data_IF_114871263459
#
_entry.id   IF_114871263459
#
_cell.length_a   1.000
_cell.length_b   1.000
_cell.length_c   1.000
_cell.angle_alpha   90.00
_cell.angle_beta   90.00
_cell.angle_gamma   90.00
#
_symmetry.space_group_name_H-M   'P 1'
#
loop_
_entity.id
_entity.type
_entity.pdbx_description
1 polymer ?
#
# COMPACT_ATOMS: atom_id res chain seq x y z
N UNK A 1 4.17 16.71 27.37
CA UNK A 1 3.02 17.94 27.28
C UNK A 1 2.83 18.12 25.93
N UNK A 2 1.54 18.11 25.38
CA UNK A 2 1.76 17.96 24.34
C UNK A 2 1.25 19.46 23.39
N UNK A 3 2.07 19.22 22.30
CA UNK A 3 2.33 19.86 21.04
C UNK A 3 1.32 19.54 19.83
N UNK A 4 -0.12 19.35 20.35
CA UNK A 4 -1.01 19.15 19.46
C UNK A 4 -1.00 19.92 18.25
N UNK A 5 -0.51 20.00 17.06
CA UNK A 5 -0.57 20.99 15.72
C UNK A 5 -2.21 20.59 15.58
N UNK A 6 -3.37 21.31 15.79
CA UNK A 6 -4.12 21.08 15.46
C UNK A 6 -4.12 21.90 13.60
N UNK A 7 -4.55 20.94 12.89
CA UNK A 7 -4.64 21.53 10.92
C UNK A 7 -6.33 22.33 11.08
N UNK A 8 -6.28 23.58 10.53
CA UNK A 8 -7.45 24.06 10.31
C UNK A 8 -7.48 23.86 9.10
N UNK A 9 -7.99 23.20 7.91
CA UNK A 9 -8.55 23.17 6.72
C UNK A 9 -9.62 24.08 6.49
N UNK A 10 -9.87 25.46 6.09
CA UNK A 10 -10.71 25.93 5.63
C UNK A 10 -10.87 25.41 3.59
N UNK A 11 -12.34 24.94 3.93
CA UNK A 11 -12.64 25.02 2.20
C UNK A 11 -13.61 26.38 1.94
N UNK A 12 -13.51 26.95 0.94
CA UNK A 12 -13.82 27.81 -0.08
C UNK A 12 -14.67 27.10 -1.19
N UNK A 13 -15.65 27.19 -1.01
CA UNK A 13 -16.27 25.90 -1.77
C UNK A 13 -17.11 27.42 -3.01
N UNK A 14 -16.52 27.51 -3.97
CA UNK A 14 -17.77 28.65 -4.62
C UNK A 14 -18.61 27.05 -5.70
N UNK A 15 -19.87 27.39 -5.72
CA UNK A 15 -20.69 26.78 -6.20
C UNK A 15 -20.83 27.44 -7.75
N UNK A 16 -20.81 26.34 -8.33
CA UNK A 16 -20.68 26.81 -10.04
C UNK A 16 -19.92 25.85 -10.74
N UNK A 17 -20.79 25.06 -11.49
CA UNK A 17 -21.13 24.12 -12.59
C UNK A 17 -19.61 24.36 -13.97
N UNK A 18 -18.76 24.74 -13.50
CA UNK A 18 -17.96 25.24 -14.76
C UNK A 18 -15.97 25.36 -14.28
N UNK A 19 -16.00 24.67 -12.98
CA UNK A 19 -14.72 24.64 -12.66
C UNK A 19 -13.85 23.48 -13.20
N UNK A 20 -13.72 21.98 -13.63
CA UNK A 20 -13.58 20.91 -13.50
C UNK A 20 -12.87 20.82 -14.63
N UNK A 21 -12.53 21.49 -15.67
CA UNK A 21 -11.25 21.59 -16.75
C UNK A 21 -9.87 21.89 -16.03
N UNK A 22 -9.30 20.85 -15.62
CA UNK A 22 -7.19 20.97 -15.58
C UNK A 22 -7.15 22.14 -14.72
N UNK A 23 -7.61 22.41 -13.47
CA UNK A 23 -6.86 23.22 -12.55
C UNK A 23 -7.08 22.24 -11.11
N UNK A 24 -6.46 21.50 -10.42
CA UNK A 24 -6.36 21.43 -8.99
C UNK A 24 -6.82 22.83 -8.04
N UNK A 25 -7.42 22.71 -6.97
CA UNK A 25 -8.07 24.30 -6.22
C UNK A 25 -6.77 24.18 -5.49
N UNK A 26 -6.03 25.78 -5.56
CA UNK A 26 -5.43 26.24 -4.41
C UNK A 26 -5.65 25.91 -3.05
N UNK A 27 -5.30 25.15 -2.61
CA UNK A 27 -5.22 25.15 -0.89
C UNK A 27 -4.43 26.51 -0.26
N UNK A 28 -5.53 27.22 0.46
CA UNK A 28 -4.41 28.19 1.42
C UNK A 28 -4.61 27.48 2.63
N UNK A 29 -3.51 27.96 3.28
CA UNK A 29 -3.70 27.36 4.73
C UNK A 29 -4.05 28.56 5.63
N UNK A 30 -4.72 29.04 6.64
CA UNK A 30 -4.92 30.56 7.34
C UNK A 30 -5.15 29.54 9.15
N UNK A 31 -4.18 30.14 10.04
CA UNK A 31 -4.17 30.27 10.91
C UNK A 31 -5.28 31.24 11.60
N UNK A 32 -6.01 30.43 12.62
CA UNK A 32 -7.59 31.55 13.42
C UNK A 32 -6.80 31.02 14.77
N UNK A 33 -7.41 32.14 15.11
CA UNK A 33 -7.11 32.20 16.84
C UNK A 33 -8.49 31.87 17.13
N UNK A 34 -8.65 31.54 18.54
CA UNK A 34 -9.90 31.09 19.46
C UNK A 34 -11.10 32.13 19.26
N UNK A 35 -10.91 33.46 18.88
CA UNK A 35 -11.54 34.63 19.05
C UNK A 35 -12.37 35.10 17.79
N UNK A 36 -12.30 34.48 16.76
CA UNK A 36 -12.97 34.86 15.46
C UNK A 36 -12.60 35.82 14.92
N UNK A 37 -11.54 36.45 15.19
CA UNK A 37 -10.92 37.55 14.19
C UNK A 37 -9.95 36.81 13.11
N UNK A 38 -9.98 37.88 11.96
CA UNK A 38 -9.06 37.33 10.77
C UNK A 38 -7.80 38.64 11.00
N UNK A 39 -6.39 37.95 11.67
CA UNK A 39 -5.40 38.70 11.88
C UNK A 39 -5.03 39.16 10.00
N UNK A 40 -4.75 40.55 9.84
CA UNK A 40 -4.34 40.67 8.23
C UNK A 40 -2.63 40.81 8.41
N UNK A 41 -2.34 40.67 7.42
CA UNK A 41 -0.43 40.17 7.70
C UNK A 41 0.67 41.11 7.85
N UNK A 42 -0.06 42.62 8.58
CA UNK A 42 0.60 43.40 9.03
C UNK A 42 1.30 44.05 9.94
N UNK A 43 1.29 42.71 10.95
CA UNK A 43 1.95 42.62 12.23
C UNK A 43 2.92 42.28 12.72
N UNK A 44 4.06 42.46 11.83
CA UNK A 44 5.54 42.55 11.65
C UNK A 44 6.04 43.30 11.68
N UNK A 45 5.70 44.88 11.55
CA UNK A 45 6.63 46.13 11.98
C UNK A 45 6.40 46.61 12.72
N UNK A 46 7.08 45.75 13.38
CA UNK A 46 6.84 46.85 14.99
C UNK A 46 7.92 46.19 16.27
N UNK A 47 8.71 44.98 15.91
CA UNK A 47 9.96 44.85 17.12
C UNK A 47 11.13 44.83 17.28
N UNK A 48 11.50 45.85 17.98
CA UNK A 48 13.23 46.50 18.07
C UNK A 48 13.94 45.37 17.90
N UNK A 49 15.15 45.75 17.46
CA UNK A 49 16.01 44.68 17.21
C UNK A 49 17.24 44.81 18.53
N UNK A 50 16.66 44.07 19.45
CA UNK A 50 17.29 43.21 20.68
C UNK A 50 17.76 41.77 20.35
N UNK A 51 19.45 42.25 20.32
CA UNK A 51 20.71 41.10 19.62
C UNK A 51 20.31 39.41 20.17
N UNK A 52 19.64 38.73 19.25
CA UNK A 52 19.71 36.88 19.22
C UNK A 52 21.21 36.71 18.74
N UNK A 53 22.18 36.82 19.95
CA UNK A 53 23.39 36.05 19.00
C UNK A 53 22.71 34.74 18.10
N UNK A 54 23.14 35.05 16.76
CA UNK A 54 23.15 33.86 16.24
C UNK A 54 24.04 32.84 16.62
N UNK A 55 23.78 31.69 17.83
CA UNK A 55 24.49 30.76 17.74
C UNK A 55 24.71 29.74 16.63
N UNK A 56 25.84 29.86 15.32
CA UNK A 56 25.94 29.17 14.71
C UNK A 56 25.82 27.73 15.18
N UNK A 57 24.49 26.94 14.51
CA UNK A 57 24.32 25.68 15.13
C UNK A 57 25.17 25.10 13.71
N UNK A 58 26.59 24.88 14.51
CA UNK A 58 27.95 23.98 13.80
C UNK A 58 26.63 22.54 13.23
N UNK A 59 26.63 22.77 12.01
CA UNK A 59 25.87 21.85 10.98
C UNK A 59 26.90 20.43 11.06
N UNK A 60 26.29 20.00 11.89
CA UNK A 60 27.56 18.41 12.00
C UNK A 60 27.53 17.84 10.49
N UNK A 61 28.32 16.94 9.68
CA UNK A 61 28.17 17.02 8.75
C UNK A 61 27.18 15.94 8.26
N UNK A 62 26.35 16.11 7.10
CA UNK A 62 25.12 14.95 6.77
C UNK A 62 25.86 14.31 6.31
N UNK A 63 25.98 13.20 6.91
CA UNK A 63 26.83 11.91 6.04
C UNK A 63 25.81 11.11 5.87
N UNK A 64 25.46 11.47 4.16
CA UNK A 64 24.75 10.37 3.53
C UNK A 64 25.36 8.89 3.58
N UNK A 65 24.13 8.35 3.50
CA UNK A 65 24.39 6.65 3.65
C UNK A 65 24.55 6.11 2.38
N UNK A 66 26.01 5.20 2.18
CA UNK A 66 26.71 5.01 1.30
C UNK A 66 25.85 3.89 0.34
N UNK A 67 24.85 3.69 1.23
CA UNK A 67 24.04 2.37 0.27
C UNK A 67 22.86 3.09 -0.10
N UNK A 68 22.34 3.75 0.66
CA UNK A 68 20.88 3.93 0.62
C UNK A 68 20.59 5.25 -0.28
N UNK A 69 22.20 6.41 0.04
CA UNK A 69 22.10 7.58 -0.47
C UNK A 69 21.66 8.70 0.37
N UNK A 70 20.98 8.32 1.62
CA UNK A 70 19.81 9.22 2.50
C UNK A 70 20.54 9.99 3.37
N UNK A 71 19.97 11.12 3.56
CA UNK A 71 21.15 11.96 4.31
C UNK A 71 20.86 11.10 5.91
N UNK A 72 21.90 10.83 6.33
CA UNK A 72 21.84 11.07 8.32
C UNK A 72 21.89 12.33 8.64
N UNK A 73 20.98 12.62 9.59
CA UNK A 73 21.02 13.86 10.66
C UNK A 73 21.48 12.84 11.87
N UNK A 74 22.78 13.27 12.32
CA UNK A 74 23.60 12.33 13.73
C UNK A 74 22.35 12.75 14.93
N UNK A 75 21.61 13.53 14.45
CA UNK A 75 20.67 13.42 15.70
C UNK A 75 19.66 11.88 15.94
N UNK A 76 20.76 11.19 16.63
CA UNK A 76 20.23 9.59 16.99
C UNK A 76 18.98 8.82 17.08
N UNK A 77 18.28 7.99 16.23
CA UNK A 77 17.05 7.47 16.15
C UNK A 77 16.73 7.25 14.69
N UNK A 78 16.98 7.59 13.66
CA UNK A 78 16.69 7.66 12.80
C UNK A 78 17.09 6.17 11.63
N UNK A 79 16.28 5.09 11.83
CA UNK A 79 17.02 3.42 10.91
C UNK A 79 17.08 3.51 9.46
N UNK A 80 18.54 3.54 9.04
CA UNK A 80 18.08 2.97 7.98
C UNK A 80 17.26 2.26 7.37
N UNK A 81 16.70 2.00 6.72
CA UNK A 81 16.01 0.82 5.78
C UNK A 81 16.53 -0.30 5.45
N UNK A 82 18.37 0.03 5.21
CA UNK A 82 19.23 -1.21 4.83
C UNK A 82 19.76 -1.81 5.59
N UNK A 83 20.59 -0.54 7.04
CA UNK A 83 20.51 -1.28 8.26
C UNK A 83 19.51 -2.24 8.60
N UNK A 84 18.29 -1.55 9.12
CA UNK A 84 17.43 -2.25 9.27
C UNK A 84 17.23 -4.19 9.10
N UNK A 85 17.43 -4.16 7.42
CA UNK A 85 17.26 -5.17 6.87
C UNK A 85 18.84 -5.86 7.17
N UNK A 86 19.97 -4.94 7.40
CA UNK A 86 20.90 -6.13 7.77
C UNK A 86 20.84 -6.26 9.19
N UNK A 87 20.74 -5.63 9.94
CA UNK A 87 20.38 -6.31 11.47
C UNK A 87 19.14 -7.22 11.59
N UNK A 88 17.93 -7.27 10.82
CA UNK A 88 16.68 -8.73 10.92
C UNK A 88 17.62 -9.66 10.08
N UNK A 89 18.54 -9.61 9.06
CA UNK A 89 19.24 -10.58 8.41
C UNK A 89 20.16 -11.35 9.45
N UNK A 90 21.23 -10.52 9.86
CA UNK A 90 21.78 -10.95 10.92
C UNK A 90 21.55 -11.73 12.13
N UNK A 91 20.32 -11.36 12.55
CA UNK A 91 20.01 -11.47 14.49
C UNK A 91 19.18 -12.73 13.82
N UNK A 92 18.49 -13.24 12.78
CA UNK A 92 17.23 -14.49 12.38
C UNK A 92 17.50 -15.36 11.03
N UNK A 93 18.62 -14.96 10.49
CA UNK A 93 19.37 -15.66 9.57
C UNK A 93 20.77 -16.38 9.05
N UNK A 94 21.34 -16.60 10.44
CA UNK A 94 22.94 -17.26 10.00
C UNK A 94 22.31 -18.70 9.26
N UNK A 95 21.25 -19.76 9.26
CA UNK A 95 21.28 -20.64 8.42
C UNK A 95 20.52 -20.06 6.96
N UNK A 96 20.74 -19.11 6.09
CA UNK A 96 20.24 -19.03 4.40
C UNK A 96 21.97 -18.83 3.60
N UNK A 97 23.01 -19.44 4.72
CA UNK A 97 23.90 -19.92 3.94
C UNK A 97 24.06 -20.79 3.12
N UNK A 98 23.11 -21.75 3.59
CA UNK A 98 23.02 -22.97 3.31
C UNK A 98 22.12 -23.24 2.09
N UNK A 99 22.53 -24.75 1.32
CA UNK A 99 21.72 -24.62 -0.05
C UNK A 99 20.40 -25.61 0.50
N UNK A 100 19.74 -26.00 1.34
CA UNK A 100 18.72 -26.32 1.86
C UNK A 100 18.20 -25.67 3.21
N UNK A 101 16.87 -25.37 2.93
CA UNK A 101 16.35 -24.61 3.76
C UNK A 101 14.50 -25.40 4.04
N UNK A 102 14.47 -25.27 5.20
CA UNK A 102 13.21 -26.30 6.11
C UNK A 102 12.31 -25.83 6.53
N UNK A 103 10.85 -25.76 6.42
CA UNK A 103 10.39 -24.53 7.46
C UNK A 103 8.79 -24.44 7.11
N UNK A 104 8.07 -24.35 7.86
CA UNK A 104 6.43 -24.38 7.65
C UNK A 104 6.23 -22.71 6.71
N UNK A 105 6.00 -23.05 5.59
CA UNK A 105 5.49 -21.77 4.11
C UNK A 105 3.90 -21.54 4.50
N UNK A 106 4.06 -20.07 4.97
CA UNK A 106 2.38 -19.26 5.20
C UNK A 106 1.69 -19.65 4.26
N UNK A 107 1.63 -20.78 3.26
CA UNK A 107 1.11 -21.27 1.68
C UNK A 107 1.59 -19.52 0.76
N UNK A 108 2.46 -19.10 1.54
CA UNK A 108 3.18 -18.43 0.21
C UNK A 108 3.96 -18.13 -0.92
N UNK A 109 3.38 -17.62 -1.49
CA UNK A 109 3.36 -17.59 -3.28
C UNK A 109 3.99 -16.37 -3.99
N UNK A 110 4.96 -16.39 -4.67
CA UNK A 110 4.79 -15.09 -5.63
C UNK A 110 5.24 -15.39 -7.11
N UNK A 111 5.04 -14.50 -7.79
CA UNK A 111 5.30 -14.58 -9.33
C UNK A 111 5.12 -13.05 -9.67
N UNK A 112 6.79 -12.98 -10.09
CA UNK A 112 7.37 -11.86 -10.36
C UNK A 112 7.14 -11.07 -11.98
N UNK A 113 7.33 -10.03 -12.11
CA UNK A 113 7.10 -9.39 -13.38
C UNK A 113 8.46 -9.61 -14.62
N UNK A 114 9.65 -9.75 -14.09
CA UNK A 114 11.16 -9.45 -15.11
C UNK A 114 10.89 -10.34 -16.09
N UNK A 115 10.72 -10.54 -17.03
CA UNK A 115 11.31 -10.95 -18.28
C UNK A 115 10.13 -11.02 -18.75
N UNK A 116 8.89 -11.19 -18.21
CA UNK A 116 7.78 -11.13 -18.99
C UNK A 116 7.57 -11.16 -20.64
N UNK A 117 7.05 -12.51 -21.12
CA UNK A 117 6.11 -13.26 -20.54
C UNK A 117 6.81 -14.63 -19.52
N UNK A 118 7.82 -14.71 -19.91
CA UNK A 118 8.96 -15.18 -19.05
C UNK A 118 9.05 -15.37 -17.44
N UNK A 119 8.25 -15.25 -16.61
CA UNK A 119 8.17 -14.70 -15.26
C UNK A 119 9.18 -15.57 -14.11
N UNK A 120 9.72 -15.26 -13.18
CA UNK A 120 9.91 -16.31 -11.77
C UNK A 120 8.71 -16.66 -11.25
N UNK A 121 8.91 -17.95 -10.80
CA UNK A 121 7.38 -18.13 -9.67
C UNK A 121 8.64 -18.85 -8.65
N UNK A 122 7.48 -19.21 -7.57
CA UNK A 122 8.21 -19.84 -6.28
C UNK A 122 7.53 -19.52 -5.42
N UNK A 123 8.03 -20.37 -4.23
CA UNK A 123 7.14 -20.65 -2.64
C UNK A 123 7.98 -19.45 -2.06
N UNK A 124 7.32 -19.00 -0.87
CA UNK A 124 8.01 -18.37 0.02
C UNK A 124 8.45 -19.36 1.55
N UNK A 125 9.75 -19.28 2.02
CA UNK A 125 9.73 -20.28 3.19
C UNK A 125 10.42 -20.08 3.94
N UNK A 126 10.14 -19.58 5.29
CA UNK A 126 10.86 -19.21 6.54
C UNK A 126 11.68 -20.19 7.36
N UNK A 127 12.90 -20.50 7.56
CA UNK A 127 14.06 -20.96 8.26
C UNK A 127 13.05 -21.66 9.63
N UNK A 128 11.94 -21.70 9.88
CA UNK A 128 11.12 -21.98 11.19
C UNK A 128 10.05 -22.84 10.76
N UNK A 129 9.47 -23.47 12.10
CA UNK A 129 8.84 -24.26 11.88
C UNK A 129 7.29 -24.05 12.47
N UNK A 130 6.13 -24.40 12.82
CA UNK A 130 5.04 -23.89 13.34
C UNK A 130 4.12 -23.29 12.36
N UNK A 131 3.14 -22.16 13.25
CA UNK A 131 2.34 -21.26 12.96
C UNK A 131 3.34 -20.12 12.40
N UNK A 132 3.21 -19.57 10.85
CA UNK A 132 3.65 -19.31 10.11
C UNK A 132 2.81 -17.78 9.36
N UNK A 133 1.73 -18.25 9.81
CA UNK A 133 0.60 -17.30 9.34
C UNK A 133 0.75 -16.40 9.16
N UNK A 134 1.19 -15.17 10.18
CA UNK A 134 1.27 -14.04 10.07
C UNK A 134 2.34 -13.66 9.25
N UNK A 135 3.43 -14.28 8.94
CA UNK A 135 4.25 -14.07 8.21
C UNK A 135 4.04 -13.03 6.56
N UNK A 136 2.71 -13.82 6.23
CA UNK A 136 2.29 -13.70 4.81
C UNK A 136 0.84 -13.15 4.75
N UNK A 137 0.34 -12.57 5.80
CA UNK A 137 -1.19 -12.40 5.78
C UNK A 137 -1.16 -10.78 6.43
N UNK A 138 -1.01 -9.88 5.85
CA UNK A 138 -0.94 -8.29 5.86
C UNK A 138 -2.11 -7.87 6.50
N UNK A 139 -3.10 -8.30 6.47
CA UNK A 139 -4.44 -8.32 7.00
C UNK A 139 -4.28 -8.21 8.74
N UNK A 140 -3.42 -9.15 9.27
CA UNK A 140 -3.39 -8.59 10.89
C UNK A 140 -2.12 -7.88 10.81
N UNK A 141 -1.50 -6.96 10.33
CA UNK A 141 -0.49 -6.44 10.30
C UNK A 141 -1.09 -4.94 11.07
N UNK A 142 -2.23 -4.79 11.06
CA UNK A 142 -2.25 -3.82 11.71
C UNK A 142 -2.48 -3.80 12.92
N UNK A 143 -1.78 -2.15 13.61
CA UNK A 143 -1.39 -2.40 14.89
C UNK A 143 0.12 -2.77 15.29
N UNK A 144 0.38 -3.29 14.28
CA UNK A 144 2.49 -3.91 14.74
C UNK A 144 2.95 -2.89 14.27
N UNK A 145 4.35 -3.16 14.68
CA UNK A 145 5.20 -1.80 14.43
C UNK A 145 5.99 -2.10 13.24
N UNK A 146 6.63 -0.75 12.75
CA UNK A 146 7.40 -1.38 11.55
C UNK A 146 8.62 -2.51 11.33
N UNK A 147 9.32 -2.39 12.47
CA UNK A 147 10.50 -3.43 12.46
C UNK A 147 9.92 -5.03 12.83
N UNK A 148 8.22 -5.05 13.26
CA UNK A 148 7.59 -6.43 13.12
C UNK A 148 7.21 -6.81 11.84
N UNK A 149 7.07 -5.99 11.00
CA UNK A 149 6.04 -5.91 9.71
C UNK A 149 7.31 -6.35 8.41
N UNK A 150 8.41 -5.79 8.87
CA UNK A 150 9.75 -5.70 8.04
C UNK A 150 10.11 -7.36 8.28
N UNK A 151 10.22 -7.21 9.87
CA UNK A 151 11.05 -8.44 9.96
C UNK A 151 10.00 -9.74 9.68
N UNK A 152 8.62 -9.90 9.98
CA UNK A 152 7.81 -11.03 9.33
C UNK A 152 8.08 -11.01 7.06
N UNK A 153 8.63 -10.20 6.61
CA UNK A 153 8.78 -10.10 5.22
C UNK A 153 10.14 -10.90 4.83
N UNK A 154 11.22 -10.49 5.52
CA UNK A 154 12.24 -10.70 5.73
C UNK A 154 12.86 -12.13 6.03
N UNK A 155 12.14 -13.11 6.93
CA UNK A 155 12.29 -14.06 7.31
C UNK A 155 11.69 -14.95 6.09
N UNK A 156 10.94 -14.64 5.24
CA UNK A 156 10.62 -14.94 4.01
C UNK A 156 11.56 -15.38 2.87
N UNK A 157 12.04 -16.43 2.63
CA UNK A 157 13.01 -16.79 1.82
C UNK A 157 12.46 -17.12 0.50
N UNK A 158 12.70 -16.32 -0.74
CA UNK A 158 11.71 -16.74 -2.00
C UNK A 158 12.89 -17.88 -2.92
N UNK A 159 12.50 -19.22 -2.82
CA UNK A 159 12.98 -20.02 -4.31
C UNK A 159 12.35 -19.56 -5.36
N UNK A 160 13.53 -19.86 -6.37
CA UNK A 160 12.26 -19.02 -7.38
C UNK A 160 12.99 -19.94 -9.01
N UNK A 161 11.71 -20.26 -9.87
CA UNK A 161 12.15 -21.16 -11.12
C UNK A 161 11.92 -20.39 -12.25
N UNK A 162 11.84 -20.43 -13.08
CA UNK A 162 11.47 -19.82 -14.26
C UNK A 162 10.25 -20.60 -15.25
N UNK A 163 8.73 -20.04 -15.47
CA UNK A 163 8.30 -20.51 -15.74
C UNK A 163 7.54 -19.19 -16.80
N UNK A 164 6.61 -20.02 -18.02
CA UNK A 164 6.11 -19.48 -19.16
C UNK A 164 4.76 -18.76 -18.45
N UNK A 165 4.47 -18.00 -18.27
CA UNK A 165 2.68 -16.84 -18.28
C UNK A 165 1.57 -18.32 -18.36
N UNK A 166 1.82 -19.28 -19.50
CA UNK A 166 0.57 -20.03 -20.14
C UNK A 166 0.84 -21.42 -19.53
N UNK A 167 2.16 -21.93 -18.91
CA UNK A 167 1.57 -22.98 -17.83
C UNK A 167 0.66 -23.39 -16.44
N UNK A 168 -0.02 -21.90 -16.00
CA UNK A 168 -0.95 -21.61 -15.07
C UNK A 168 -2.22 -22.75 -15.97
N UNK A 169 -2.60 -22.64 -17.32
CA UNK A 169 -2.99 -23.90 -18.26
C UNK A 169 -2.50 -24.94 -18.87
N UNK A 170 -1.70 -25.00 -18.96
CA UNK A 170 -0.58 -26.12 -19.47
C UNK A 170 -0.28 -27.13 -18.21
N UNK A 171 -0.30 -26.67 -17.40
CA UNK A 171 -0.03 -27.51 -16.35
C UNK A 171 1.73 -27.28 -15.97
N UNK A 172 2.66 -27.31 -15.03
CA UNK A 172 4.07 -28.09 -14.96
C UNK A 172 3.52 -28.47 -13.56
N UNK A 173 4.77 -28.95 -13.08
CA UNK A 173 4.99 -29.84 -11.78
C UNK A 173 5.56 -28.30 -10.78
N UNK A 174 5.89 -27.65 -10.89
CA UNK A 174 6.33 -26.32 -10.09
C UNK A 174 5.20 -25.81 -9.78
N UNK A 175 3.77 -25.44 -11.55
CA UNK A 175 2.87 -24.53 -11.05
C UNK A 175 1.88 -25.16 -10.19
N UNK A 176 1.77 -26.95 -10.38
CA UNK A 176 0.10 -27.23 -9.82
C UNK A 176 1.04 -27.61 -8.54
N UNK A 177 2.30 -27.60 -7.97
CA UNK A 177 2.41 -27.81 -6.60
C UNK A 177 1.99 -26.56 -5.61
N UNK A 178 2.41 -24.91 -6.68
CA UNK A 178 2.61 -23.83 -5.98
C UNK A 178 0.98 -23.78 -6.11
N UNK A 179 -0.09 -24.12 -7.18
CA UNK A 179 -1.19 -23.83 -6.90
C UNK A 179 -2.10 -24.44 -5.87
N UNK A 180 -1.87 -25.84 -5.47
CA UNK A 180 -2.14 -26.93 -4.21
C UNK A 180 -1.12 -25.69 -3.09
N UNK A 181 -0.33 -25.00 -2.84
CA UNK A 181 0.05 -24.39 -1.80
C UNK A 181 -0.61 -23.40 -1.43
N UNK A 182 -1.19 -22.26 -2.59
CA UNK A 182 -2.13 -21.52 -2.61
C UNK A 182 -3.24 -21.82 -2.18
N UNK A 183 -4.11 -22.94 -1.98
CA UNK A 183 -5.28 -23.45 -1.54
C UNK A 183 -5.25 -23.79 -0.03
N UNK A 184 -4.12 -24.19 0.36
CA UNK A 184 -3.86 -24.38 1.91
C UNK A 184 -4.07 -23.42 2.50
N UNK A 185 -5.10 -24.01 3.80
CA UNK A 185 -5.39 -23.00 5.15
C UNK A 185 -4.94 -22.92 5.98
N UNK A 186 -3.04 -23.60 6.34
CA UNK A 186 -2.14 -23.34 7.17
C UNK A 186 -1.09 -23.70 6.77
N UNK A 187 0.02 -23.13 7.87
CA UNK A 187 1.60 -23.41 7.33
C UNK A 187 1.45 -24.86 6.97
N UNK A 188 2.90 -25.18 5.95
CA UNK A 188 2.92 -26.31 5.41
C UNK A 188 3.97 -26.60 5.31
N UNK A 189 5.11 -27.46 6.29
CA UNK A 189 6.47 -28.19 5.69
C UNK A 189 6.80 -28.08 4.82
N UNK A 190 7.74 -27.66 4.28
CA UNK A 190 8.13 -26.91 2.97
C UNK A 190 9.73 -27.13 2.93
N UNK A 191 10.21 -28.34 2.28
CA UNK A 191 11.69 -28.21 2.15
C UNK A 191 12.24 -27.51 0.75
N UNK A 192 12.89 -26.34 0.30
CA UNK A 192 13.64 -25.61 -0.73
C UNK A 192 15.06 -26.68 -0.76
N UNK A 193 15.52 -26.84 -1.58
CA UNK A 193 16.90 -27.14 -2.39
C UNK A 193 16.93 -26.13 -3.60
N UNK A 194 18.22 -25.76 -3.24
CA UNK A 194 18.77 -24.17 -3.94
C UNK A 194 19.69 -24.30 -4.61
N UNK A 195 19.76 -24.24 -5.96
CA UNK A 195 20.88 -24.10 -6.88
C UNK A 195 22.27 -23.52 -6.30
N UNK A 196 21.99 -22.10 -5.61
CA UNK A 196 23.13 -21.60 -5.47
C UNK A 196 22.56 -20.29 -3.86
N UNK A 197 23.12 -19.99 -3.25
CA UNK A 197 23.21 -19.89 -1.93
C UNK A 197 22.39 -18.49 -1.80
N UNK A 198 21.25 -17.98 -1.15
CA UNK A 198 20.42 -16.32 -1.49
C UNK A 198 21.03 -15.65 -1.32
N UNK A 199 20.67 -14.59 -2.53
CA UNK A 199 21.27 -13.40 -2.74
C UNK A 199 20.19 -12.29 -1.76
N UNK A 200 20.54 -11.40 -1.03
CA UNK A 200 19.94 -10.28 -0.22
C UNK A 200 19.68 -9.64 -0.96
N UNK A 201 18.14 -8.89 -1.39
CA UNK A 201 17.93 -7.85 -2.24
C UNK A 201 17.05 -7.32 -1.71
N UNK A 202 17.51 -5.70 -2.23
CA UNK A 202 16.55 -4.62 -1.31
C UNK A 202 15.71 -4.20 -2.66
N UNK A 203 14.06 -4.03 -2.18
CA UNK A 203 13.18 -3.62 -3.55
C UNK A 203 12.71 -2.13 -2.56
N UNK A 204 12.13 -1.12 -2.65
CA UNK A 204 12.19 -0.48 -2.29
C UNK A 204 10.26 0.38 -3.13
N UNK A 205 10.07 -0.26 -3.73
CA UNK A 205 8.75 0.08 -4.52
C UNK A 205 7.54 0.02 -3.56
N UNK A 206 6.91 0.75 -3.50
CA UNK A 206 5.42 1.27 -2.82
C UNK A 206 4.41 -0.07 -2.66
N UNK A 207 4.85 -0.64 -4.45
CA UNK A 207 3.59 -1.64 -4.96
C UNK A 207 4.21 -3.06 -4.81
N UNK A 208 5.45 -3.04 -4.42
CA UNK A 208 5.90 -4.24 -3.48
C UNK A 208 5.80 -4.12 -2.01
N UNK A 209 6.15 -5.14 -1.52
CA UNK A 209 6.22 -5.41 -0.16
C UNK A 209 7.33 -5.90 0.05
N UNK A 210 7.83 -5.30 1.11
CA UNK A 210 9.40 -5.47 1.08
C UNK A 210 9.44 -7.65 1.27
N UNK A 211 10.72 -7.67 0.89
CA UNK A 211 11.18 -9.32 0.50
C UNK A 211 12.40 -9.59 0.93
N UNK A 212 11.99 -10.86 1.57
CA UNK A 212 13.62 -11.60 1.98
C UNK A 212 14.41 -12.21 0.79
N UNK A 213 15.35 -12.64 1.10
CA UNK A 213 16.67 -13.40 -0.07
C UNK A 213 15.85 -13.96 -1.11
N UNK A 214 16.20 -14.15 -1.82
CA UNK A 214 15.97 -14.90 -3.07
C UNK A 214 17.17 -15.70 -3.71
N UNK A 215 16.87 -17.28 -4.03
CA UNK A 215 17.77 -17.81 -4.52
C UNK A 215 17.03 -19.08 -5.89
N UNK A 216 18.07 -19.35 -6.61
CA UNK A 216 17.16 -19.80 -7.40
C UNK A 216 17.17 -21.17 -7.29
N UNK A 217 15.88 -22.23 -7.39
CA UNK A 217 15.39 -23.52 -6.95
C UNK A 217 16.36 -24.48 -7.32
N UNK A 218 16.55 -25.55 -7.05
CA UNK A 218 17.01 -27.05 -7.46
C UNK A 218 15.60 -27.46 -7.81
N UNK A 219 15.08 -27.60 -6.31
CA UNK A 219 14.26 -28.19 -5.94
C UNK A 219 13.02 -27.72 -4.78
N UNK A 220 11.42 -28.45 -4.96
CA UNK A 220 11.25 -27.61 -3.57
C UNK A 220 9.50 -28.98 -3.26
N UNK A 221 9.93 -29.41 -1.67
CA UNK A 221 8.80 -30.41 -1.40
C UNK A 221 7.92 -29.63 -0.54
N UNK A 222 6.55 -30.00 -0.62
CA UNK A 222 5.72 -29.09 0.29
C UNK A 222 4.88 -30.66 1.58
N UNK A 223 4.51 -30.88 2.50
CA UNK A 223 3.90 -31.62 2.86
C UNK A 223 2.28 -31.35 2.33
N UNK A 224 1.46 -32.31 3.33
CA UNK A 224 -0.02 -32.19 2.75
C UNK A 224 -0.47 -30.92 3.98
N UNK A 225 -1.72 -30.20 3.96
CA UNK A 225 -2.20 -29.19 4.58
C UNK A 225 -3.86 -29.41 4.50
N UNK A 226 -5.01 -28.72 5.15
CA UNK A 226 -6.15 -28.68 4.40
C UNK A 226 -5.89 -27.54 3.87
N UNK A 227 -7.29 -27.67 2.60
CA UNK A 227 -7.60 -26.58 1.28
C UNK A 227 -8.64 -26.19 1.61
N UNK A 228 -8.54 -25.07 1.37
CA UNK A 228 -9.91 -23.89 1.31
C UNK A 228 -10.84 -24.05 -0.05
N UNK A 229 -11.63 -25.16 0.54
CA UNK A 229 -12.89 -25.43 -0.05
C UNK A 229 -13.76 -24.27 -1.48
N UNK A 230 -13.76 -23.17 -0.77
CA UNK A 230 -14.17 -22.31 -1.28
C UNK A 230 -13.09 -22.08 -2.90
N UNK A 231 -11.64 -21.55 -2.66
CA UNK A 231 -10.76 -21.38 -3.64
C UNK A 231 -10.14 -22.55 -4.37
N UNK A 232 -10.20 -24.32 -4.10
CA UNK A 232 -10.53 -25.18 -5.21
C UNK A 232 -11.77 -25.15 -5.42
N UNK A 233 -13.37 -25.22 -5.05
CA UNK A 233 -14.12 -25.08 -6.22
C UNK A 233 -14.07 -23.82 -6.98
N UNK A 234 -13.67 -22.48 -6.96
CA UNK A 234 -13.32 -21.82 -7.89
C UNK A 234 -11.94 -21.53 -9.07
N UNK A 235 -11.08 -22.53 -8.40
CA UNK A 235 -9.96 -23.13 -9.22
C UNK A 235 -10.72 -24.41 -10.36
N UNK A 236 -11.42 -25.57 -9.60
CA UNK A 236 -11.86 -26.76 -11.05
C UNK A 236 -13.27 -26.31 -11.77
N UNK A 237 -13.72 -24.57 -11.36
CA UNK A 237 -15.09 -24.27 -12.05
C UNK A 237 -14.09 -23.47 -13.25
N UNK A 238 -14.10 -24.30 -14.49
CA UNK A 238 -13.24 -23.91 -15.54
C UNK A 238 -14.19 -22.75 -16.45
N UNK A 239 -15.13 -22.62 -16.17
CA UNK A 239 -16.26 -21.48 -16.83
C UNK A 239 -16.56 -20.25 -16.18
N UNK A 240 -16.53 -20.79 -15.24
CA UNK A 240 -16.37 -19.28 -14.15
C UNK A 240 -15.60 -17.85 -14.61
N UNK A 241 -16.07 -17.03 -14.74
CA UNK A 241 -14.69 -16.06 -15.26
C UNK A 241 -14.52 -15.34 -14.09
N UNK A 242 -13.22 -14.85 -14.08
CA UNK A 242 -12.06 -14.46 -13.10
C UNK A 242 -12.69 -13.29 -12.24
N UNK A 243 -13.17 -12.40 -12.93
CA UNK A 243 -13.80 -11.24 -11.59
C UNK A 243 -15.02 -11.61 -11.53
N UNK A 244 -15.56 -12.67 -11.58
CA UNK A 244 -16.79 -13.28 -10.99
C UNK A 244 -15.79 -14.48 -9.87
N UNK A 245 -15.29 -15.16 -10.36
CA UNK A 245 -14.64 -15.67 -8.84
C UNK A 245 -14.06 -14.92 -7.46
N UNK A 246 -13.42 -13.83 -8.20
CA UNK A 246 -12.61 -12.82 -7.29
C UNK A 246 -14.48 -12.50 -6.46
N UNK A 247 -15.02 -12.16 -6.89
CA UNK A 247 -16.01 -11.79 -5.94
C UNK A 247 -16.81 -12.74 -5.24
N UNK A 248 -17.37 -13.62 -5.57
CA UNK A 248 -17.39 -14.60 -5.09
C UNK A 248 -16.51 -15.39 -4.16
N UNK A 249 -15.63 -15.20 -3.66
CA UNK A 249 -14.36 -15.73 -2.72
C UNK A 249 -14.28 -14.34 -1.88
N UNK A 250 -14.54 -13.01 -2.07
CA UNK A 250 -14.63 -11.93 -1.19
C UNK A 250 -15.81 -11.92 -0.70
N UNK A 251 -17.46 -12.00 -0.92
CA UNK A 251 -18.31 -12.54 -0.59
C UNK A 251 -18.20 -13.81 0.78
N UNK A 252 -17.21 -14.33 0.27
CA UNK A 252 -17.28 -16.15 1.09
C UNK A 252 -16.46 -15.77 2.36
N UNK A 253 -16.10 -14.60 2.60
CA UNK A 253 -14.54 -13.84 3.43
C UNK A 253 -13.54 -14.23 3.25
N UNK A 254 -13.11 -15.04 1.62
CA UNK A 254 -11.56 -14.95 1.84
C UNK A 254 -11.07 -13.69 1.70
N UNK A 255 -9.96 -14.06 2.57
CA UNK A 255 -8.97 -12.50 2.94
C UNK A 255 -8.24 -12.62 0.94
N UNK A 256 -8.22 -10.81 0.85
CA UNK A 256 -8.31 -10.09 0.03
C UNK A 256 -6.80 -10.69 -0.58
N UNK A 257 -5.46 -10.67 0.41
CA UNK A 257 -4.38 -11.17 -0.13
C UNK A 257 -4.57 -12.69 -0.63
N UNK A 258 -5.47 -13.61 0.24
CA UNK A 258 -5.23 -15.01 0.04
C UNK A 258 -6.25 -14.99 -1.56
N UNK A 259 -6.85 -14.31 -2.06
CA UNK A 259 -7.60 -13.96 -3.50
C UNK A 259 -6.64 -13.74 -4.32
N UNK A 260 -5.91 -12.48 -4.03
CA UNK A 260 -4.42 -12.23 -4.90
C UNK A 260 -3.58 -12.77 -5.11
N UNK A 261 -3.37 -13.80 -4.22
CA UNK A 261 -2.18 -14.86 -4.17
C UNK A 261 -3.10 -15.84 -5.36
N UNK A 262 -3.97 -16.21 -5.65
CA UNK A 262 -4.14 -17.34 -6.25
C UNK A 262 -4.99 -16.64 -7.94
N UNK A 263 -4.94 -15.75 -7.41
CA UNK A 263 -5.22 -14.94 -9.00
C UNK A 263 -3.81 -14.81 -9.63
N UNK A 264 -2.40 -14.57 -8.79
CA UNK A 264 -1.36 -14.64 -9.30
C UNK A 264 -1.01 -15.77 -10.05
N UNK A 265 -1.63 -17.10 -8.99
CA UNK A 265 -1.42 -18.19 -10.29
C UNK A 265 -1.82 -18.79 -11.17
N UNK A 266 -2.86 -17.64 -11.57
CA UNK A 266 -3.84 -18.35 -12.68
C UNK A 266 -4.66 -19.28 -12.62
N UNK A 267 -5.02 -19.02 -11.39
CA UNK A 267 -6.05 -20.27 -10.78
C UNK A 267 -7.76 -20.00 -10.90
N UNK A 268 -7.70 -18.50 -11.35
CA UNK A 268 -9.74 -18.38 -11.75
C UNK A 268 -9.64 -18.20 -13.33
N UNK A 269 -10.81 -17.97 -13.78
CA UNK A 269 -10.84 -17.92 -15.06
C UNK A 269 -11.32 -19.04 -16.35
N UNK A 270 -11.57 -19.08 -17.33
CA UNK A 270 -12.12 -19.75 -18.64
C UNK A 270 -10.58 -20.54 -18.37
N UNK A 271 -10.63 -21.66 -18.64
CA UNK A 271 -9.23 -22.94 -18.88
C UNK A 271 -8.75 -21.82 -19.84
N UNK A 272 -9.07 -21.68 -21.03
CA UNK A 272 -8.37 -21.22 -22.40
C UNK A 272 -8.00 -19.85 -21.90
N UNK A 273 -7.91 -19.28 -20.85
CA UNK A 273 -7.70 -17.09 -20.68
C UNK A 273 -6.26 -17.55 -18.84
N UNK A 274 -6.70 -19.05 -18.59
CA UNK A 274 -5.94 -18.74 -17.61
C UNK A 274 -4.40 -18.67 -17.89
N UNK A 275 -3.41 -17.46 -16.81
CA UNK A 275 -1.96 -17.50 -17.10
C UNK A 275 -1.62 -16.84 -15.88
N UNK A 276 -0.35 -16.85 -15.49
CA UNK A 276 0.13 -16.28 -14.31
C UNK A 276 0.29 -14.68 -14.63
N UNK A 277 -0.14 -14.19 -13.29
CA UNK A 277 0.11 -12.52 -13.31
C UNK A 277 1.38 -12.16 -12.00
N UNK A 278 1.83 -11.42 -12.55
CA UNK A 278 2.59 -11.04 -11.58
C UNK A 278 1.91 -10.21 -10.45
N UNK A 279 2.48 -10.90 -9.42
CA UNK A 279 1.94 -10.61 -7.92
C UNK A 279 1.49 -8.85 -7.82
N UNK A 280 2.48 -8.26 -7.92
CA UNK A 280 2.34 -6.41 -7.92
C UNK A 280 1.02 -6.28 -8.99
N UNK A 281 1.03 -6.98 -10.18
CA UNK A 281 -0.68 -6.91 -11.26
C UNK A 281 -1.75 -7.16 -10.58
N UNK A 282 -1.35 -8.58 -9.68
CA UNK A 282 -2.90 -9.43 -9.17
C UNK A 282 -3.12 -8.63 -8.58
N UNK A 283 -2.54 -8.24 -7.12
CA UNK A 283 -2.80 -6.88 -6.16
C UNK A 283 -3.77 -5.72 -6.85
N UNK A 284 -3.31 -5.44 -7.45
CA UNK A 284 -3.78 -4.00 -8.00
C UNK A 284 -5.42 -4.25 -9.25
N UNK A 285 -5.33 -5.65 -9.51
CA UNK A 285 -6.40 -6.19 -10.55
C UNK A 285 -7.48 -6.84 -9.61
N UNK A 286 -7.08 -7.58 -8.47
CA UNK A 286 -8.22 -7.74 -7.73
C UNK A 286 -8.73 -6.81 -7.01
N UNK A 287 -8.01 -5.90 -6.71
CA UNK A 287 -8.53 -4.61 -5.81
C UNK A 287 -9.50 -4.00 -6.29
N UNK A 288 -8.76 -3.31 -8.00
CA UNK A 288 -9.52 -2.44 -8.67
C UNK A 288 -11.14 -3.29 -8.95
N UNK A 289 -11.47 -4.62 -9.61
CA UNK A 289 -12.15 -5.67 -9.58
C UNK A 289 -13.56 -5.28 -8.40
N UNK A 290 -13.01 -5.86 -7.61
CA UNK A 290 -14.31 -5.53 -6.15
C UNK A 290 -14.33 -4.00 -6.18
N UNK A 291 -13.39 -3.03 -6.33
CA UNK A 291 -14.20 -1.61 -5.86
C UNK A 291 -14.97 -1.30 -7.07
N UNK A 292 -14.49 -1.87 -8.41
CA UNK A 292 -15.74 -1.83 -9.74
C UNK A 292 -17.22 -2.26 -8.89
N UNK A 293 -17.12 -3.41 -8.73
CA UNK A 293 -18.14 -4.22 -8.25
C UNK A 293 -19.32 -3.72 -7.02
N UNK A 294 -18.58 -2.95 -6.68
CA UNK A 294 -18.87 -2.44 -5.00
C UNK A 294 -19.31 -0.89 -5.66
N UNK A 295 -18.78 -0.51 -6.27
CA UNK A 295 -19.34 0.96 -6.92
C UNK A 295 -20.44 0.52 -7.72
N UNK A 296 -20.59 -0.13 -8.66
CA UNK A 296 -21.63 -0.52 -9.11
C UNK A 296 -23.05 -0.60 -8.09
N UNK A 297 -22.91 -0.90 -7.49
CA UNK A 297 -24.26 -0.67 -6.09
C UNK A 297 -23.88 0.47 -5.46
N UNK A 298 -22.83 1.10 -4.94
CA UNK A 298 -22.84 2.05 -4.10
C UNK A 298 -23.37 3.34 -5.16
N UNK A 299 -23.21 3.41 -6.18
CA UNK A 299 -24.08 4.65 -7.15
C UNK A 299 -25.21 4.65 -6.98
N UNK A 300 -25.99 3.60 -6.77
CA UNK A 300 -27.52 3.52 -6.40
C UNK A 300 -28.45 3.97 -5.41
N UNK A 301 -26.96 4.07 -4.42
CA UNK A 301 -27.70 4.30 -3.24
C UNK A 301 -27.82 5.77 -2.35
N UNK A 302 -28.67 6.53 -2.08
CA UNK A 302 -29.02 7.76 -1.41
C UNK A 302 -27.20 8.79 -1.05
N UNK A 303 -27.09 9.48 -1.80
CA UNK A 303 -25.84 10.35 -0.98
C UNK A 303 -26.00 10.36 0.00
N UNK A 304 -25.29 10.44 1.33
CA UNK A 304 -24.98 10.67 2.96
C UNK A 304 -25.66 12.35 3.03
N UNK A 305 -26.16 12.26 4.04
CA UNK A 305 -26.20 13.91 4.43
C UNK A 305 -25.53 15.23 5.49
N UNK A 306 -24.35 14.79 5.25
CA UNK A 306 -23.43 15.37 6.06
C UNK A 306 -22.02 15.43 5.38
N UNK A 307 -21.58 16.26 5.63
CA UNK A 307 -19.77 15.95 5.39
C UNK A 307 -19.12 15.32 6.72
N UNK A 308 -19.02 14.75 6.58
CA UNK A 308 -17.76 13.60 7.29
C UNK A 308 -16.01 13.61 7.00
N UNK A 309 -15.49 14.20 8.04
CA UNK A 309 -14.16 14.17 8.28
C UNK A 309 -13.34 13.22 9.08
N UNK A 310 -12.51 12.38 8.79
CA UNK A 310 -12.08 10.94 9.02
C UNK A 310 -10.53 11.38 9.32
N UNK A 311 -9.54 11.03 10.28
CA UNK A 311 -8.39 10.84 10.91
C UNK A 311 -7.95 9.25 11.19
N UNK A 312 -6.64 9.72 10.70
CA UNK A 312 -6.02 8.03 11.17
C UNK A 312 -4.40 7.83 11.04
N UNK A 313 -3.56 7.71 12.00
CA UNK A 313 -2.58 7.50 11.72
C UNK A 313 -1.65 6.07 12.04
N UNK A 314 -0.76 5.65 11.22
CA UNK A 314 0.09 4.47 11.22
C UNK A 314 1.10 4.47 10.38
N UNK A 315 2.08 4.02 11.00
CA UNK A 315 3.37 4.04 10.22
C UNK A 315 4.15 5.48 9.92
N UNK A 316 4.15 6.14 10.38
CA UNK A 316 4.52 7.49 10.33
C UNK A 316 3.87 7.96 8.53
N UNK A 317 2.66 7.54 8.83
CA UNK A 317 1.65 7.91 7.89
C UNK A 317 0.37 8.61 8.58
N UNK A 318 0.05 9.60 8.01
CA UNK A 318 -1.19 10.33 8.59
C UNK A 318 -2.17 10.34 7.34
N UNK A 319 -3.36 9.57 7.45
CA UNK A 319 -4.82 9.35 6.40
C UNK A 319 -5.98 10.35 7.08
N UNK A 320 -6.08 11.07 5.68
CA UNK A 320 -7.27 12.22 6.61
C UNK A 320 -8.25 11.81 5.38
N UNK A 321 -9.80 11.31 5.47
CA UNK A 321 -10.42 10.84 4.71
C UNK A 321 -11.69 12.03 4.92
N UNK A 322 -12.40 12.24 3.84
CA UNK A 322 -13.50 13.68 3.27
C UNK A 322 -14.09 12.94 2.64
N UNK A 323 -15.97 12.75 3.69
CA UNK A 323 -16.81 12.04 2.57
C UNK A 323 -17.54 13.31 2.31
N UNK A 324 -17.99 13.47 1.25
CA UNK A 324 -19.06 14.86 0.77
C UNK A 324 -20.73 14.04 -0.03
N UNK A 325 -21.25 15.17 0.81
CA UNK A 325 -22.87 14.81 0.52
C UNK A 325 -23.44 14.87 -0.87
N UNK A 326 -22.88 14.07 -1.78
CA UNK A 326 -22.72 14.15 -3.51
C UNK A 326 -22.64 13.06 -4.39
N UNK A 327 -23.20 12.64 -5.33
CA UNK A 327 -23.07 11.30 -5.77
C UNK A 327 -21.83 10.56 -5.97
N UNK A 328 -21.37 9.42 -6.33
CA UNK A 328 -20.10 9.32 -6.05
C UNK A 328 -19.18 9.85 -7.19
N UNK A 329 -17.92 10.52 -6.60
CA UNK A 329 -16.30 10.58 -6.88
C UNK A 329 -15.50 10.17 -5.85
N UNK A 330 -13.87 9.99 -6.65
CA UNK A 330 -13.37 9.54 -5.82
C UNK A 330 -12.16 10.47 -6.16
N UNK A 331 -11.18 10.68 -5.25
CA UNK A 331 -10.08 11.28 -5.40
C UNK A 331 -9.06 10.57 -4.02
N UNK A 332 -7.73 10.24 -4.82
CA UNK A 332 -6.98 9.55 -4.32
C UNK A 332 -5.32 10.53 -4.04
N UNK A 333 -4.68 11.38 -3.07
CA UNK A 333 -4.06 11.89 -2.93
C UNK A 333 -2.84 11.68 -2.01
N UNK A 334 -1.31 11.63 -2.36
CA UNK A 334 -0.33 11.06 -1.71
C UNK A 334 0.87 12.54 -1.52
N UNK A 335 0.96 12.90 -0.27
CA UNK A 335 2.26 14.08 0.29
C UNK A 335 3.14 13.64 0.59
N UNK A 336 4.27 13.50 -0.35
CA UNK A 336 5.67 12.81 0.45
C UNK A 336 6.45 13.93 0.87
N UNK A 337 6.53 13.68 2.04
CA UNK A 337 7.71 14.39 2.76
C UNK A 337 9.62 14.21 2.65
N UNK A 338 9.46 13.10 1.96
CA UNK A 338 10.76 12.51 1.47
C UNK A 338 10.79 12.38 -0.25
N UNK A 339 10.77 13.41 -0.98
CA UNK A 339 10.54 13.38 -2.65
C UNK A 339 11.06 12.23 -2.96
N UNK A 340 12.58 11.62 -2.44
CA UNK A 340 13.62 10.70 -2.94
C UNK A 340 13.08 9.23 -2.64
N UNK A 341 12.17 8.81 -1.46
CA UNK A 341 11.40 8.11 -1.18
C UNK A 341 9.92 7.77 -2.98
N UNK A 342 9.55 8.61 -2.86
CA UNK A 342 9.02 8.79 -4.11
C UNK A 342 8.86 7.93 -5.02
N UNK A 343 10.26 8.57 -5.60
CA UNK A 343 11.17 8.32 -6.69
C UNK A 343 11.46 7.03 -7.31
N UNK A 344 11.92 6.54 -5.66
CA UNK A 344 12.33 4.86 -5.83
C UNK A 344 10.98 3.81 -5.31
N UNK A 345 10.32 4.69 -4.43
CA UNK A 345 8.55 3.66 -4.51
C UNK A 345 7.67 3.44 -5.90
N UNK A 346 8.08 4.70 -6.81
CA UNK A 346 7.14 5.11 -7.64
C UNK A 346 7.89 4.86 -9.14
N UNK A 347 9.37 3.84 -9.17
CA UNK A 347 10.19 4.30 -10.60
C UNK A 347 9.70 4.72 -11.59
N UNK A 348 8.24 4.57 -12.14
CA UNK A 348 7.75 4.26 -13.21
C UNK A 348 6.81 5.77 -13.71
N UNK A 349 7.17 6.44 -12.84
CA UNK A 349 6.51 8.20 -12.00
C UNK A 349 7.56 8.97 -12.42
N UNK A 350 6.87 10.10 -13.76
CA UNK A 350 7.69 10.80 -14.28
C UNK A 350 7.75 12.29 -12.95
N UNK A 351 8.91 12.68 -12.47
CA UNK A 351 8.57 13.47 -11.45
C UNK A 351 8.31 14.75 -11.94
N UNK A 352 8.89 15.09 -12.98
CA UNK A 352 8.87 16.68 -13.89
C UNK A 352 7.40 16.43 -14.39
N UNK A 353 6.46 15.37 -14.66
CA UNK A 353 5.71 15.70 -15.11
C UNK A 353 4.40 15.30 -14.19
N UNK A 354 4.39 14.12 -13.61
CA UNK A 354 3.23 13.40 -12.89
C UNK A 354 3.10 14.18 -11.39
N UNK A 355 4.27 14.66 -11.03
CA UNK A 355 4.55 15.22 -9.54
C UNK A 355 4.31 16.66 -9.28
N UNK A 356 3.18 17.17 -8.55
CA UNK A 356 3.53 18.72 -8.05
C UNK A 356 3.86 19.15 -6.60
N UNK A 357 4.83 19.94 -6.73
CA UNK A 357 5.67 20.31 -5.78
C UNK A 357 4.97 21.91 -4.91
N UNK A 358 4.46 21.58 -3.90
CA UNK A 358 3.70 22.39 -2.99
C UNK A 358 4.56 23.52 -2.35
N UNK A 359 4.00 24.53 -2.68
CA UNK A 359 4.71 25.68 -1.79
C UNK A 359 5.05 25.91 -0.30
N UNK A 360 5.17 24.60 0.09
CA UNK A 360 4.52 24.61 2.22
C UNK A 360 6.16 24.57 2.13
N UNK A 361 7.00 24.70 2.94
CA UNK A 361 7.94 24.01 4.01
C UNK A 361 7.65 23.90 5.28
N UNK A 362 7.19 22.55 5.66
CA UNK A 362 7.11 21.73 7.01
C UNK A 362 7.96 22.77 8.27
N UNK A 363 7.55 22.73 9.49
CA UNK A 363 8.37 22.56 10.29
C UNK A 363 10.12 22.06 10.43
N UNK A 364 10.25 21.11 9.76
CA UNK A 364 11.36 20.23 9.96
C UNK A 364 12.29 20.72 8.42
N UNK A 365 11.84 21.90 7.77
CA UNK A 365 12.46 21.99 6.39
C UNK A 365 12.04 21.19 5.32
N UNK A 366 11.30 20.34 4.90
CA UNK A 366 11.14 19.62 3.71
C UNK A 366 10.11 20.56 3.30
N UNK A 367 10.38 20.33 1.96
CA UNK A 367 9.27 20.48 0.83
C UNK A 367 8.38 18.89 0.04
N UNK A 368 7.72 19.34 0.46
CA UNK A 368 6.46 17.69 -0.09
C UNK A 368 6.35 17.70 -1.35
N UNK A 369 6.25 16.74 -2.28
CA UNK A 369 5.42 16.67 -3.50
C UNK A 369 4.41 15.80 -3.11
N UNK A 370 3.32 16.60 -4.16
CA UNK A 370 2.00 15.40 -4.25
C UNK A 370 2.14 14.90 -5.21
N UNK A 371 1.30 13.65 -5.12
CA UNK A 371 1.24 12.30 -6.50
C UNK A 371 -0.45 11.93 -6.17
N UNK A 372 -1.12 12.42 -7.21
CA UNK A 372 -3.17 12.19 -6.84
C UNK A 372 -3.31 11.87 -8.27
N UNK A 373 -4.49 11.18 -8.08
CA UNK A 373 -5.16 10.97 -9.13
C UNK A 373 -6.94 11.10 -8.91
N UNK A 374 -7.73 11.30 -9.61
CA UNK A 374 -9.31 11.14 -9.33
C UNK A 374 -9.91 10.28 -10.61
N UNK A 375 -11.23 9.80 -10.39
CA UNK A 375 -12.40 9.99 -11.32
C UNK A 375 -13.95 9.98 -10.49
N UNK A 376 -14.87 10.27 -11.81
CA UNK A 376 -15.79 11.23 -11.40
C UNK A 376 -16.64 9.90 -11.63
N UNK A 377 -18.33 9.79 -11.23
CA UNK A 377 -19.34 9.19 -11.16
C UNK A 377 -19.21 7.91 -12.19
N UNK A 378 -18.33 8.07 -13.11
CA UNK A 378 -18.45 6.98 -14.71
C UNK A 378 -17.27 6.31 -14.51
N UNK A 379 -16.38 6.54 -13.20
CA UNK A 379 -15.39 5.83 -13.56
C UNK A 379 -14.59 6.46 -14.38
N UNK A 380 -13.05 6.07 -14.05
CA UNK A 380 -12.10 6.11 -15.23
C UNK A 380 -11.82 4.87 -16.05
N UNK A 381 -10.86 5.12 -17.22
CA UNK A 381 -10.17 4.34 -18.64
C UNK A 381 -8.99 4.19 -17.95
N UNK A 382 -8.32 4.79 -17.84
CA UNK A 382 -6.75 5.28 -17.51
C UNK A 382 -6.45 4.40 -16.15
N UNK A 383 -5.26 3.92 -16.17
CA UNK A 383 -4.72 3.59 -15.28
C UNK A 383 -4.08 4.25 -14.46
N UNK A 384 -4.28 4.83 -12.87
CA UNK A 384 -4.53 5.71 -12.17
C UNK A 384 -2.42 5.99 -11.88
N UNK A 385 -2.25 7.06 -11.92
CA UNK A 385 -0.93 7.58 -11.68
C UNK A 385 -0.73 6.85 -10.04
N UNK A 386 -0.71 6.94 -8.99
CA UNK A 386 -0.36 6.45 -7.80
C UNK A 386 -0.49 5.06 -7.70
N UNK A 387 -0.75 4.52 -8.87
CA UNK A 387 -0.77 2.56 -9.28
C UNK A 387 -1.73 2.03 -8.22
N UNK A 388 -0.65 0.93 -7.47
CA UNK A 388 -2.27 0.36 -6.73
C UNK A 388 -2.65 1.11 -5.44
N UNK A 389 -1.77 1.80 -5.03
CA UNK A 389 -2.28 2.93 -3.85
C UNK A 389 -3.91 3.57 -4.21
N UNK A 390 -4.29 3.74 -4.90
CA UNK A 390 -5.37 4.55 -5.75
C UNK A 390 -6.02 2.93 -5.46
N UNK A 391 -6.02 1.97 -6.49
CA UNK A 391 -7.07 0.68 -6.28
C UNK A 391 -7.31 0.26 -4.93
N UNK A 392 -6.18 0.28 -3.96
CA UNK A 392 -6.26 0.07 -2.51
C UNK A 392 -7.33 0.97 -1.73
N UNK A 393 -6.89 1.81 -2.35
CA UNK A 393 -7.77 3.16 -1.26
C UNK A 393 -9.14 3.22 -1.80
N UNK A 394 -9.66 3.43 -3.04
CA UNK A 394 -10.92 2.89 -3.90
C UNK A 394 -12.08 1.73 -2.81
N UNK A 395 -11.21 0.39 -2.64
CA UNK A 395 -11.74 -0.83 -2.53
C UNK A 395 -11.87 -0.09 -1.47
N UNK A 396 -11.10 0.12 0.00
CA UNK A 396 -12.00 0.55 1.34
C UNK A 396 -12.65 1.34 1.49
N UNK A 397 -12.61 2.41 0.25
CA UNK A 397 -13.83 3.48 0.68
C UNK A 397 -15.03 3.07 0.13
N UNK A 398 -15.58 2.18 -1.39
CA UNK A 398 -16.09 1.36 -1.76
C UNK A 398 -16.95 0.33 -0.72
N UNK A 399 -16.37 -0.30 -0.09
CA UNK A 399 -16.76 -1.01 0.98
C UNK A 399 -16.96 -0.59 2.13
N UNK A 400 -17.07 0.30 2.58
CA UNK A 400 -17.43 1.45 3.62
C UNK A 400 -18.93 1.78 3.30
N UNK A 401 -18.53 2.63 1.94
CA UNK A 401 -20.11 2.97 1.52
C UNK A 401 -21.21 2.40 1.24
N UNK A 402 -20.65 0.92 0.75
CA UNK A 402 -21.62 -0.07 0.53
C UNK A 402 -22.03 -0.64 1.81
N UNK A 403 -21.36 -0.93 2.51
CA UNK A 403 -21.71 -1.07 4.05
C UNK A 403 -22.53 -0.75 4.73
N UNK A 404 -22.97 0.82 4.68
CA UNK A 404 -23.60 1.95 5.35
C UNK A 404 -24.95 1.94 4.34
N UNK A 405 -24.55 1.40 3.11
CA UNK A 405 -26.13 1.79 2.40
C UNK A 405 -25.95 3.42 1.78
N UNK A 406 -25.06 4.15 1.65
CA UNK A 406 -24.56 5.45 0.67
C UNK A 406 -24.07 5.58 0.05
N UNK A 407 -24.13 6.44 -0.76
CA UNK A 407 -22.90 6.93 -2.00
C UNK A 407 -22.42 8.37 -1.51
N UNK A 408 -21.33 8.72 -1.79
CA UNK A 408 -20.47 10.08 -1.36
C UNK A 408 -19.80 10.65 -2.75
N UNK A 409 -18.91 11.71 -2.36
CA UNK A 409 -17.57 11.77 -3.14
C UNK A 409 -16.61 11.49 -1.72
N UNK A 410 -15.58 11.21 -2.28
CA UNK A 410 -15.03 10.60 -1.32
C UNK A 410 -13.58 11.48 -1.74
N UNK A 411 -12.73 12.25 -1.15
CA UNK A 411 -11.31 12.80 -0.94
C UNK A 411 -10.56 12.11 -0.08
N UNK A 412 -9.78 11.13 -0.36
CA UNK A 412 -8.70 10.38 0.45
C UNK A 412 -7.16 11.39 0.13
N UNK A 413 -6.66 11.50 1.55
CA UNK A 413 -5.21 12.05 1.49
C UNK A 413 -4.34 11.60 2.45
N UNK A 414 -3.13 11.13 2.21
CA UNK A 414 -1.88 10.36 2.60
C UNK A 414 -0.88 11.00 2.81
N UNK A 415 -0.37 11.51 3.72
CA UNK A 415 0.79 12.11 4.34
C UNK A 415 1.90 10.99 4.65
N UNK A 416 3.14 11.05 4.10
CA UNK A 416 4.14 9.83 4.59
C UNK A 416 5.03 10.75 4.67
N UNK A 417 5.44 10.70 6.20
CA UNK A 417 6.46 11.38 7.07
C UNK A 417 7.74 10.19 7.02
N UNK A 418 8.75 11.31 7.19
CA UNK A 418 10.12 10.53 7.51
C UNK A 418 10.46 9.48 7.65
N UNK A 419 9.08 9.26 8.75
CA UNK A 419 9.57 7.85 9.72
C UNK A 419 8.99 6.58 9.01
N UNK A 420 8.63 6.72 8.04
CA UNK A 420 7.94 5.61 6.86
C UNK A 420 9.55 5.30 5.79
N UNK A 421 10.16 4.91 6.67
CA UNK A 421 11.26 4.68 6.50
C UNK A 421 12.02 3.78 5.01
N UNK A 422 10.98 3.02 4.62
CA UNK A 422 10.80 2.13 3.65
C UNK A 422 9.16 1.65 2.97
N UNK A 423 8.90 1.68 2.14
CA UNK A 423 7.83 0.66 1.26
C UNK A 423 7.19 -0.53 2.05
N UNK A 424 5.99 -0.37 2.42
CA UNK A 424 5.94 -1.88 3.33
C UNK A 424 4.37 -2.72 2.34
N UNK A 425 4.56 -1.68 0.77
CA UNK A 425 3.41 -2.68 0.02
C UNK A 425 2.06 -1.84 -0.04
N UNK A 426 0.83 -1.87 -0.76
CA UNK A 426 -0.51 -0.89 -0.91
C UNK A 426 -1.12 -1.58 -0.09
N UNK A 427 -1.13 -2.63 0.82
CA UNK A 427 -2.25 -3.43 1.78
C UNK A 427 -2.46 -2.42 2.98
N UNK A 428 -1.01 -1.47 3.45
CA UNK A 428 -1.28 -0.26 4.27
C UNK A 428 -2.28 0.42 4.17
N UNK A 429 -2.25 1.11 2.83
CA UNK A 429 -3.26 1.72 2.44
C UNK A 429 -4.58 1.54 2.51
N UNK A 430 -4.97 0.22 2.24
CA UNK A 430 -6.37 -0.57 1.98
C UNK A 430 -6.74 -0.73 3.57
N UNK A 431 -5.94 -1.13 4.27
CA UNK A 431 -5.92 -1.69 5.63
C UNK A 431 -6.06 -0.25 6.67
N UNK A 432 -5.20 0.43 6.59
CA UNK A 432 -5.22 2.11 7.08
C UNK A 432 -6.98 2.78 6.73
N UNK A 433 -7.07 2.73 5.09
CA UNK A 433 -8.17 3.53 5.51
C UNK A 433 -9.20 2.58 6.11
N UNK A 434 -9.57 0.93 5.74
CA UNK A 434 -10.43 0.52 6.56
C UNK A 434 -10.86 0.87 7.92
N UNK A 435 -9.23 0.90 8.61
CA UNK A 435 -9.34 1.52 10.04
C UNK A 435 -9.99 2.93 10.07
N UNK A 436 -9.75 4.24 9.24
CA UNK A 436 -9.65 5.47 9.38
C UNK A 436 -11.34 4.93 9.22
N UNK A 437 -12.03 4.71 8.33
CA UNK A 437 -13.35 4.73 8.37
C UNK A 437 -14.31 4.18 9.51
N UNK A 438 -14.12 3.62 9.90
CA UNK A 438 -14.36 2.98 11.03
C UNK A 438 -14.08 3.58 12.67
N UNK A 439 -13.29 4.73 12.58
CA UNK A 439 -12.74 6.08 13.29
C UNK A 439 -13.93 6.69 13.62
N UNK A 440 -14.42 7.74 14.90
CA UNK A 440 -15.28 8.74 15.18
C UNK A 440 -14.47 9.96 14.05
N UNK A 441 -16.15 10.41 13.29
CA UNK A 441 -15.41 10.99 12.22
C UNK A 441 -16.60 12.34 12.85
N UNK A 442 -16.15 13.94 12.63
CA UNK A 442 -16.17 15.24 12.50
C UNK A 442 -17.50 15.70 11.95
N UNK A 443 -18.39 16.38 12.15
CA UNK A 443 -19.28 16.25 11.24
C UNK A 443 -19.33 17.49 10.68
N UNK A 444 -19.84 18.19 9.52
CA UNK A 444 -19.80 19.12 9.25
C UNK A 444 -21.14 19.51 8.30
N UNK A 445 -21.82 20.41 8.96
CA UNK A 445 -22.90 21.18 8.20
C UNK A 445 -22.94 22.20 7.27
N UNK A 446 -22.59 22.66 5.99
CA UNK A 446 -22.57 24.06 5.48
C UNK A 446 -23.90 24.51 5.84
N UNK A 447 -24.26 25.28 5.98
CA UNK A 447 -25.21 26.30 6.23
C UNK A 447 -24.97 27.61 4.97
N UNK A 448 -25.64 26.99 4.02
CA UNK A 448 -26.11 28.28 2.65
C UNK A 448 -26.66 28.94 3.62
N UNK A 449 -26.37 29.92 3.58
CA UNK A 449 -26.83 31.55 3.88
C UNK A 449 -27.89 31.37 2.17
N UNK A 450 -29.35 31.27 2.03
CA UNK A 450 -30.55 31.54 1.38
C UNK A 450 -30.23 32.69 0.65
#
# INVERSE_FOLDING_TARGET
MDGLLSFNLVFNVKSGSELWSNRMPHYQVGHFSSTGRTMSTNMFDGMGRSGWRRERIISTPETVCPMCRRVRRLSGERRCAIHLKAATLETHHPEFDTKSVVGSSPPGVFVGRFGYPKVFVGPMVPPVSGDTTILDTPEWWMGKSFDEIVDYRYSLLRGYSRADILEAREGSKIIDTLQEVAMMTKPVETELVLAKPPRKVLDMREDSQPFGPIAPLASFQTGNSSVDDRIEKAFYDRDLRADDAVLQLYRDNVLVTRIQRAFSLGMFGEGKRRKLVPTRWSITAVDSNLSLRLMARVRHYPPIGEYRVYKYTYLDNVYVGILTPESWRFEWIEAWFEPELLATGFPDVNMDKDVETIDYTSPGGYRPVMLGDSEGYRGRKTYAKPGGCYYSARLAVSEHLDSIGRQAGAIMLREIHPGYIMPVGVWNVRESLRALLKTRFERFILWTRR
#
